data_IF_791699329103
#
_entry.id   IF_791699329103
#
_cell.length_a   1.000
_cell.length_b   1.000
_cell.length_c   1.000
_cell.angle_alpha   90.00
_cell.angle_beta   90.00
_cell.angle_gamma   90.00
#
_symmetry.space_group_name_H-M   'P 1'
#
loop_
_entity.id
_entity.type
_entity.pdbx_description
1 polymer ?
#
# COMPACT_ATOMS: atom_id res chain seq x y z
N UNK A 1 11.27 -1.64 -0.65
CA UNK A 1 11.22 -1.39 -2.34
C UNK A 1 9.65 -1.55 -1.88
N UNK A 2 8.97 -0.53 -0.85
CA UNK A 2 7.35 -0.91 -1.28
C UNK A 2 6.93 -0.65 -2.58
N UNK A 3 5.76 -1.54 -3.08
CA UNK A 3 5.23 -1.69 -4.22
C UNK A 3 3.85 -0.44 -4.06
N UNK A 4 3.37 -0.18 -2.79
CA UNK A 4 2.65 0.51 -2.43
C UNK A 4 2.69 2.08 -2.67
N UNK A 5 4.16 2.09 -1.86
CA UNK A 5 4.51 3.25 -1.80
C UNK A 5 4.96 4.00 -3.25
N UNK A 6 4.92 2.76 -4.60
CA UNK A 6 5.01 3.38 -5.81
C UNK A 6 3.38 3.83 -6.39
N UNK A 7 2.87 3.00 -6.04
CA UNK A 7 1.27 3.49 -5.99
C UNK A 7 0.24 3.73 -4.82
N UNK A 8 0.91 4.33 -4.27
CA UNK A 8 0.39 4.95 -2.61
C UNK A 8 -0.77 6.46 -3.56
N UNK A 9 -1.67 6.21 -3.24
CA UNK A 9 -3.02 7.56 -2.68
C UNK A 9 -2.19 8.42 -1.46
N UNK A 10 -1.94 9.79 -1.77
CA UNK A 10 -0.95 10.28 -0.84
C UNK A 10 -1.79 10.49 0.85
N UNK A 11 -2.78 9.81 1.10
CA UNK A 11 -3.77 9.79 2.35
C UNK A 11 -2.41 8.38 2.81
N UNK A 12 -1.93 7.63 2.62
CA UNK A 12 -1.74 6.10 3.56
C UNK A 12 -0.16 6.41 3.88
N UNK A 13 0.54 7.71 4.28
CA UNK A 13 1.73 7.55 4.73
C UNK A 13 1.77 7.31 5.82
N UNK A 14 2.28 6.51 6.87
CA UNK A 14 3.21 5.95 7.99
C UNK A 14 4.43 6.80 7.87
N UNK A 15 4.50 8.02 8.73
CA UNK A 15 5.54 8.76 8.68
C UNK A 15 7.03 7.88 9.46
N UNK A 16 6.62 6.95 9.63
CA UNK A 16 7.76 6.15 10.64
C UNK A 16 8.98 5.60 10.37
N UNK A 17 8.64 5.06 8.49
CA UNK A 17 9.75 4.33 7.87
C UNK A 17 10.11 4.37 7.01
N UNK A 18 10.45 6.11 6.85
CA UNK A 18 11.16 7.11 5.78
C UNK A 18 12.96 7.25 5.94
N UNK A 19 13.59 6.75 5.39
CA UNK A 19 14.83 7.45 5.41
C UNK A 19 14.77 9.06 5.88
N UNK A 20 15.94 9.66 5.97
CA UNK A 20 16.11 11.27 6.51
C UNK A 20 16.29 11.49 5.39
N UNK A 21 16.21 11.58 3.95
CA UNK A 21 16.55 12.10 2.78
C UNK A 21 15.03 11.75 2.61
N UNK A 22 14.71 11.36 2.81
CA UNK A 22 12.97 10.66 1.90
C UNK A 22 11.91 11.17 2.59
N UNK A 23 12.55 11.33 3.83
CA UNK A 23 11.30 12.20 5.06
C UNK A 23 11.48 13.82 4.40
N UNK A 24 12.98 14.42 4.34
CA UNK A 24 12.94 15.69 3.87
C UNK A 24 12.53 15.82 2.47
N UNK A 25 12.43 15.15 1.68
CA UNK A 25 11.70 15.35 0.04
C UNK A 25 10.33 14.60 0.16
N UNK A 26 9.96 14.28 0.99
CA UNK A 26 8.47 13.95 1.20
C UNK A 26 7.90 15.30 2.09
N UNK A 27 8.76 16.02 2.91
CA UNK A 27 8.13 17.00 3.95
C UNK A 27 8.31 18.03 3.07
N UNK A 28 9.34 18.25 1.83
CA UNK A 28 9.26 19.51 0.81
C UNK A 28 7.96 19.25 -0.36
N UNK A 29 7.56 18.39 -0.52
CA UNK A 29 6.79 17.51 -1.35
C UNK A 29 5.33 18.06 -0.78
N UNK A 30 5.16 18.07 0.72
CA UNK A 30 4.16 18.14 1.17
C UNK A 30 3.99 19.78 1.57
N UNK A 31 4.92 19.85 1.60
CA UNK A 31 5.24 21.65 2.28
C UNK A 31 4.72 22.56 1.49
N UNK A 32 4.97 21.88 -0.36
CA UNK A 32 3.86 22.60 -1.44
C UNK A 32 2.69 22.01 -1.73
N UNK A 33 1.79 20.93 -1.15
CA UNK A 33 0.72 20.21 -0.72
C UNK A 33 0.24 20.67 0.28
N UNK A 34 -0.25 22.35 0.71
CA UNK A 34 -0.98 22.51 2.11
C UNK A 34 -1.81 21.79 2.56
N UNK A 35 -1.34 20.92 3.29
CA UNK A 35 -2.46 19.26 4.04
C UNK A 35 -3.18 20.13 5.64
N UNK A 36 -3.14 21.58 5.68
CA UNK A 36 -4.33 22.24 6.29
C UNK A 36 -5.41 22.86 5.67
N UNK A 37 -5.89 22.57 4.07
CA UNK A 37 -7.13 23.02 3.94
C UNK A 37 -8.05 21.68 4.24
N UNK A 38 -9.03 21.85 4.68
CA UNK A 38 -9.97 20.90 5.12
C UNK A 38 -10.64 20.19 3.45
N UNK A 39 -10.71 20.28 2.52
CA UNK A 39 -10.32 19.97 1.39
C UNK A 39 -9.43 18.48 1.22
N UNK A 40 -8.07 19.01 1.03
CA UNK A 40 -7.07 18.16 1.11
C UNK A 40 -7.38 16.58 1.71
N UNK A 41 -7.34 17.37 3.32
CA UNK A 41 -7.82 16.05 4.22
C UNK A 41 -9.05 15.10 3.95
N UNK A 42 -9.99 15.82 3.09
CA UNK A 42 -11.26 15.14 2.87
C UNK A 42 -10.40 13.99 1.58
N UNK A 43 -9.79 14.91 0.79
CA UNK A 43 -9.40 13.80 -0.38
C UNK A 43 -8.56 12.62 -0.21
N UNK A 44 -7.93 12.84 1.20
CA UNK A 44 -6.62 12.19 1.40
C UNK A 44 -8.24 11.40 2.51
N UNK A 45 -8.39 11.24 3.28
CA UNK A 45 -9.54 10.16 4.21
C UNK A 45 -9.93 9.67 2.91
N UNK A 46 -10.64 10.08 1.69
CA UNK A 46 -11.85 9.32 0.86
C UNK A 46 -10.72 8.39 0.32
N UNK A 47 -9.31 8.69 -0.49
CA UNK A 47 -8.55 7.78 -1.46
C UNK A 47 -8.04 6.61 -0.31
N UNK A 48 -7.69 6.72 1.01
CA UNK A 48 -7.76 5.91 1.99
C UNK A 48 -8.89 4.64 2.18
N UNK A 49 -9.79 5.40 2.34
CA UNK A 49 -11.20 4.62 2.21
C UNK A 49 -10.82 3.41 1.33
N UNK A 50 -10.91 4.05 -0.26
CA UNK A 50 -10.87 3.48 -1.37
C UNK A 50 -9.93 2.12 -1.47
N UNK A 51 -8.79 2.46 -0.90
CA UNK A 51 -7.92 1.58 -1.06
C UNK A 51 -7.83 0.24 0.03
N UNK A 52 -8.49 0.68 1.09
CA UNK A 52 -9.39 -0.18 2.60
C UNK A 52 -10.51 -1.05 2.22
N UNK A 53 -11.33 -0.36 0.80
CA UNK A 53 -12.61 -1.23 0.31
C UNK A 53 -11.72 -2.32 -0.41
N UNK A 54 -10.48 -1.70 -1.29
CA UNK A 54 -10.09 -2.44 -2.19
C UNK A 54 -9.10 -3.69 -1.96
N UNK A 55 -8.37 -3.18 -0.81
CA UNK A 55 -7.81 -4.33 -0.10
C UNK A 55 -8.81 -5.51 0.40
N UNK A 56 -9.95 -5.03 1.21
CA UNK A 56 -10.88 -6.09 1.79
C UNK A 56 -11.41 -7.12 0.43
N UNK A 57 -11.60 -6.35 -0.57
CA UNK A 57 -12.12 -7.20 -1.45
C UNK A 57 -11.34 -7.96 -2.27
N UNK A 58 -9.85 -8.21 -2.08
CA UNK A 58 -8.89 -9.23 -2.35
C UNK A 58 -9.54 -10.48 -1.64
N UNK A 59 -9.43 -11.62 -2.33
CA UNK A 59 -9.00 -13.38 -1.40
C UNK A 59 -8.36 -12.98 -0.47
N UNK A 60 -8.31 -13.68 0.26
CA UNK A 60 -7.63 -13.99 2.09
C UNK A 60 -6.30 -14.49 1.52
N UNK A 61 -5.85 -14.97 0.58
CA UNK A 61 -4.41 -15.40 0.13
C UNK A 61 -3.74 -14.53 -0.38
N UNK A 62 -4.43 -13.62 -0.81
CA UNK A 62 -3.70 -12.34 -2.05
C UNK A 62 -3.20 -11.52 -0.58
N UNK A 63 -4.24 -11.43 0.16
CA UNK A 63 -4.63 -10.30 0.88
C UNK A 63 -3.28 -10.34 1.92
N UNK A 64 -3.30 -11.54 2.54
CA UNK A 64 -2.23 -11.91 3.50
C UNK A 64 -0.92 -11.66 2.98
N UNK A 65 -0.51 -12.26 1.85
CA UNK A 65 0.74 -11.80 1.30
C UNK A 65 0.72 -10.61 0.99
N UNK A 66 0.35 -9.85 0.63
CA UNK A 66 0.08 -8.58 0.48
C UNK A 66 0.51 -7.68 1.56
N UNK A 67 -0.36 -8.01 2.83
CA UNK A 67 -0.18 -7.08 3.98
C UNK A 67 1.23 -7.65 4.69
N UNK A 68 1.51 -8.50 4.68
CA UNK A 68 2.76 -9.25 5.55
C UNK A 68 3.97 -8.39 4.21
N UNK A 69 3.91 -8.29 3.21
CA UNK A 69 4.74 -7.79 2.66
C UNK A 69 4.82 -6.26 2.64
N UNK A 70 3.84 -4.91 2.37
CA UNK A 70 3.64 -4.09 2.29
C UNK A 70 2.75 -3.55 3.57
N UNK A 71 2.68 -3.76 4.31
CA UNK A 71 2.38 -3.49 5.68
C UNK A 71 3.55 -3.90 7.32
N UNK A 72 3.45 -4.91 6.50
CA UNK A 72 4.52 -5.48 8.05
C UNK A 72 6.10 -5.03 7.70
N UNK A 73 6.68 -5.01 6.26
CA UNK A 73 8.02 -5.16 5.99
C UNK A 73 8.83 -6.37 5.78
N UNK A 74 7.62 -7.18 5.27
CA UNK A 74 8.59 -8.99 6.02
C UNK A 74 9.00 -9.06 4.62
N UNK A 75 10.11 -9.82 4.81
CA UNK A 75 10.83 -10.32 3.26
C UNK A 75 10.24 -11.56 2.80
N UNK A 76 10.37 -12.02 1.18
CA UNK A 76 9.85 -13.18 0.71
C UNK A 76 9.96 -15.22 1.84
N UNK A 77 11.39 -14.91 2.48
CA UNK A 77 11.48 -16.11 3.39
C UNK A 77 10.49 -15.70 4.42
N UNK A 78 10.51 -14.73 5.22
CA UNK A 78 9.67 -14.58 6.58
C UNK A 78 8.25 -14.68 6.26
N UNK A 79 7.61 -14.22 4.97
CA UNK A 79 6.41 -14.64 4.65
C UNK A 79 6.57 -15.96 3.77
N UNK A 80 7.02 -16.43 3.57
CA UNK A 80 6.56 -18.30 3.28
C UNK A 80 6.54 -18.89 4.12
N UNK A 81 7.26 -18.95 5.55
CA UNK A 81 7.29 -19.26 6.72
C UNK A 81 6.12 -19.07 7.17
N UNK A 82 5.25 -18.05 7.41
CA UNK A 82 4.63 -17.27 8.38
C UNK A 82 3.27 -17.98 7.17
N UNK A 83 2.73 -17.67 6.25
CA UNK A 83 2.37 -18.31 5.32
C UNK A 83 1.92 -19.85 4.89
N UNK A 84 3.15 -20.18 5.38
CA UNK A 84 3.68 -21.86 5.36
C UNK A 84 3.50 -22.19 4.00
N UNK A 85 3.99 -21.54 2.81
CA UNK A 85 3.85 -21.59 1.22
C UNK A 85 5.56 -21.84 0.83
N UNK A 86 5.54 -22.39 -0.34
CA UNK A 86 7.16 -22.00 -0.96
C UNK A 86 7.18 -20.78 -1.49
N UNK A 87 8.51 -19.90 -0.76
CA UNK A 87 9.19 -18.64 -1.69
C UNK A 87 8.34 -18.43 -2.92
N UNK A 88 8.41 -19.21 -3.91
CA UNK A 88 7.69 -18.95 -5.49
C UNK A 88 6.26 -18.59 -5.37
N UNK A 89 5.36 -19.48 -4.45
CA UNK A 89 4.07 -19.12 -4.46
C UNK A 89 3.85 -17.53 -3.71
N UNK A 90 5.09 -17.25 -2.59
CA UNK A 90 4.95 -15.77 -1.87
C UNK A 90 4.95 -15.08 -3.20
N UNK A 91 5.74 -15.00 -4.12
CA UNK A 91 5.96 -14.17 -5.34
C UNK A 91 5.08 -14.09 -6.38
N UNK A 92 4.51 -15.57 -6.85
CA UNK A 92 3.49 -15.54 -7.65
C UNK A 92 1.82 -14.99 -7.24
N UNK A 93 1.97 -14.72 -6.01
CA UNK A 93 0.32 -14.35 -4.94
C UNK A 93 0.88 -13.18 -4.91
N UNK A 94 1.87 -12.57 -4.38
CA UNK A 94 1.81 -10.93 -5.08
C UNK A 94 1.69 -10.09 -5.63
N UNK A 95 2.33 -10.87 -7.11
CA UNK A 95 1.87 -10.66 -8.68
C UNK A 95 0.52 -10.53 -8.71
N UNK A 96 0.10 -11.52 -8.48
CA UNK A 96 -1.47 -11.63 -8.36
C UNK A 96 -2.16 -10.60 -8.01
N UNK A 97 -1.78 -10.51 -6.11
CA UNK A 97 -2.31 -9.45 -5.52
C UNK A 97 -2.26 -8.23 -6.10
N UNK A 98 -1.10 -7.71 -6.47
CA UNK A 98 -1.02 -5.72 -7.03
C UNK A 98 -1.99 -5.99 -8.16
N UNK A 99 -2.10 -6.94 -8.87
CA UNK A 99 -3.04 -6.79 -10.05
C UNK A 99 -4.72 -6.64 -10.02
N UNK A 100 -4.54 -7.36 -8.86
CA UNK A 100 -5.88 -7.40 -8.32
C UNK A 100 -6.54 -6.16 -7.56
N UNK A 101 -5.43 -5.61 -6.66
CA UNK A 101 -5.86 -4.42 -6.08
C UNK A 101 -5.77 -3.33 -7.11
N UNK A 102 -5.07 -3.24 -8.36
CA UNK A 102 -5.18 -2.44 -8.75
C UNK A 102 -6.35 -2.42 -10.06
N UNK A 103 -6.96 -3.25 -10.22
CA UNK A 103 -8.18 -3.50 -10.81
C UNK A 103 -9.81 -3.37 -9.88
N UNK A 104 -9.17 -3.58 -8.64
CA UNK A 104 -10.33 -3.06 -7.72
C UNK A 104 -10.53 -1.98 -7.29
N UNK A 105 -8.94 -1.04 -7.77
CA UNK A 105 -9.34 0.37 -7.33
C UNK A 105 -9.80 1.25 -8.39
N UNK A 106 -9.36 0.63 -10.07
CA UNK A 106 -10.03 1.24 -11.10
C UNK A 106 -11.31 0.62 -11.59
N UNK A 107 -12.35 -0.25 -10.98
CA UNK A 107 -13.66 -0.42 -11.15
C UNK A 107 -14.01 0.06 -9.96
N UNK A 108 -13.86 0.68 -9.19
CA UNK A 108 -14.19 1.50 -8.23
C UNK A 108 -14.58 3.27 -8.34
N UNK A 109 -14.26 3.47 -9.63
CA UNK A 109 -13.91 4.89 -10.02
C UNK A 109 -15.20 4.98 -11.58
N UNK A 110 -16.23 4.39 -11.52
CA UNK A 110 -17.34 4.51 -12.47
C UNK A 110 -18.65 4.86 -11.55
#
# INVERSE_FOLDING_TARGET
YSWLAKNRPAALVLTEDLDSRARERLEQTAASEDPQTPEAALIAKTEAAEVRKAMASLPALFREVLVLREIHELDYRAIAEIAQVPIGTVMSRLARARRLLIAAMQGGAA
#
